data_IF_065222501384
#
_entry.id   IF_065222501384
#
_cell.length_a   1.000
_cell.length_b   1.000
_cell.length_c   1.000
_cell.angle_alpha   90.00
_cell.angle_beta   90.00
_cell.angle_gamma   90.00
#
_symmetry.space_group_name_H-M   'P 1'
#
loop_
_entity.id
_entity.type
_entity.pdbx_description
1 polymer ?
#
# COMPACT_ATOMS: atom_id res chain seq x y z
N UNK A 1 -10.77 4.91 10.13
CA UNK A 1 -8.95 4.55 10.92
C UNK A 1 -8.90 5.88 10.15
N UNK A 2 -8.30 6.99 11.20
CA UNK A 2 -7.24 8.10 10.18
C UNK A 2 -5.99 7.83 9.82
N UNK A 3 -5.26 8.74 9.20
CA UNK A 3 -3.77 8.77 8.68
C UNK A 3 -2.79 8.25 9.62
N UNK A 4 -2.84 8.86 11.00
CA UNK A 4 -1.83 8.84 12.08
C UNK A 4 -2.05 7.47 12.13
N UNK A 5 -3.59 6.79 12.24
CA UNK A 5 -3.96 5.27 12.62
C UNK A 5 -2.70 3.98 12.13
N UNK A 6 -3.33 4.48 10.48
CA UNK A 6 -2.35 4.17 9.47
C UNK A 6 -1.03 3.96 9.23
N UNK A 7 -0.54 5.15 9.75
CA UNK A 7 0.71 5.41 10.21
C UNK A 7 1.58 3.99 10.85
N UNK A 8 0.64 4.20 11.91
CA UNK A 8 1.27 3.07 13.25
C UNK A 8 0.58 2.04 12.65
N UNK A 9 0.00 1.19 12.24
CA UNK A 9 -0.09 0.03 11.77
C UNK A 9 0.11 -0.59 10.71
N UNK A 10 1.00 0.37 9.22
CA UNK A 10 1.55 0.36 8.29
C UNK A 10 3.16 -0.03 8.90
N UNK A 11 3.78 1.03 10.26
CA UNK A 11 4.93 0.87 10.66
C UNK A 11 5.12 -0.68 11.63
N UNK A 12 3.99 -0.83 12.11
CA UNK A 12 3.78 -2.40 12.91
C UNK A 12 4.16 -3.75 12.05
N UNK A 13 3.52 -3.38 11.22
CA UNK A 13 3.82 -4.56 9.60
C UNK A 13 5.26 -4.58 9.46
N UNK A 14 6.06 -3.16 9.27
CA UNK A 14 7.63 -3.04 8.72
C UNK A 14 7.29 -2.31 7.18
N UNK A 15 6.17 -2.00 7.16
CA UNK A 15 5.66 -1.01 5.57
C UNK A 15 6.31 0.47 6.05
N UNK A 16 7.65 0.75 5.48
CA UNK A 16 8.09 2.24 5.81
C UNK A 16 7.01 3.01 5.22
N UNK A 17 7.18 4.86 5.33
CA UNK A 17 6.35 5.55 4.90
C UNK A 17 7.13 6.02 3.38
N UNK A 18 8.57 5.52 2.71
CA UNK A 18 8.51 5.26 1.35
C UNK A 18 7.25 4.99 0.66
N UNK A 19 6.55 3.68 0.46
CA UNK A 19 5.37 2.73 0.07
C UNK A 19 4.19 3.72 -0.52
N UNK A 20 4.14 5.23 0.31
CA UNK A 20 3.06 5.83 0.38
C UNK A 20 2.92 7.07 0.73
N UNK A 21 1.94 7.60 0.37
CA UNK A 21 1.70 9.02 0.45
C UNK A 21 0.05 9.83 0.77
N UNK A 22 -0.06 9.94 2.31
CA UNK A 22 -1.19 10.20 3.15
C UNK A 22 -1.38 11.51 3.15
N UNK A 23 -0.55 12.76 2.80
CA UNK A 23 -0.75 13.85 2.47
C UNK A 23 -0.92 14.27 1.17
N UNK A 24 -1.11 13.34 0.14
CA UNK A 24 -1.32 14.24 -0.92
C UNK A 24 0.01 14.99 -1.84
N UNK A 25 1.08 14.16 -0.98
CA UNK A 25 2.38 14.20 -2.15
C UNK A 25 2.62 13.05 -2.91
N UNK A 26 2.37 14.01 -4.44
CA UNK A 26 2.84 12.86 -5.77
C UNK A 26 3.78 12.49 -6.33
N UNK A 27 4.28 11.66 -4.75
CA UNK A 27 6.08 11.02 -5.24
C UNK A 27 5.58 9.73 -6.39
N UNK A 28 6.48 9.37 -7.36
CA UNK A 28 6.61 8.09 -7.98
C UNK A 28 6.61 7.42 -7.15
N UNK A 29 6.19 6.07 -8.02
CA UNK A 29 6.42 4.75 -6.92
C UNK A 29 5.75 4.42 -5.90
N UNK A 30 4.67 5.19 -5.51
CA UNK A 30 3.70 5.70 -3.95
C UNK A 30 2.77 5.03 -4.64
N UNK A 31 2.08 4.45 -3.10
CA UNK A 31 0.40 4.71 -3.29
C UNK A 31 -0.32 6.33 -2.50
N UNK A 32 -1.15 6.74 -3.18
CA UNK A 32 -1.33 8.09 -3.03
C UNK A 32 -2.42 8.25 -2.42
N UNK A 33 -2.96 8.73 -1.49
CA UNK A 33 -4.06 9.44 -0.84
C UNK A 33 -4.09 10.85 -1.42
N UNK A 34 -4.84 11.39 -1.94
CA UNK A 34 -5.49 12.53 -2.09
C UNK A 34 -6.96 12.84 -1.45
N UNK A 35 -6.98 14.01 -1.20
CA UNK A 35 -8.18 14.47 -0.86
C UNK A 35 -8.70 15.60 -1.97
N UNK A 36 -9.83 15.65 -2.82
CA UNK A 36 -10.66 16.04 -4.33
C UNK A 36 -12.13 16.42 -3.41
N UNK A 37 -11.74 18.05 -2.87
CA UNK A 37 -13.40 18.47 -2.52
C UNK A 37 -13.61 17.10 -1.38
N UNK A 38 -14.92 16.59 -1.63
CA UNK A 38 -15.56 16.12 -0.49
C UNK A 38 -15.23 14.51 -0.50
N UNK A 39 -14.51 13.92 -1.66
CA UNK A 39 -14.16 12.93 -1.97
C UNK A 39 -12.83 12.40 -1.37
N UNK A 40 -12.18 10.99 -1.52
CA UNK A 40 -10.78 10.54 -1.17
C UNK A 40 -10.72 9.76 -2.28
N UNK A 41 -9.59 10.06 -2.90
CA UNK A 41 -8.86 9.29 -4.37
C UNK A 41 -8.15 8.44 -3.46
N UNK A 42 -7.68 7.60 -3.89
CA UNK A 42 -6.50 5.98 -3.50
C UNK A 42 -5.83 5.81 -5.09
N UNK A 43 -4.86 6.06 -5.44
CA UNK A 43 -4.28 5.76 -6.30
C UNK A 43 -2.83 5.11 -6.57
N UNK A 44 -2.51 4.19 -7.20
CA UNK A 44 -1.00 4.20 -7.55
C UNK A 44 -0.29 5.22 -8.52
N UNK A 45 0.92 6.55 -8.09
CA UNK A 45 1.60 7.19 -8.78
C UNK A 45 2.41 6.51 -9.24
N UNK A 46 2.46 5.95 -10.71
CA UNK A 46 3.64 5.28 -11.60
C UNK A 46 4.93 6.69 -11.48
N UNK A 47 6.32 6.35 -11.70
CA UNK A 47 6.91 7.10 -12.32
C UNK A 47 6.81 7.47 -13.55
N UNK A 48 6.02 8.02 -14.93
CA UNK A 48 5.53 7.90 -15.32
C UNK A 48 4.29 9.11 -15.58
N UNK A 49 3.93 9.32 -14.32
CA UNK A 49 2.88 10.45 -13.96
C UNK A 49 1.68 9.60 -14.43
N UNK A 50 1.74 8.29 -14.77
CA UNK A 50 -0.02 7.69 -14.53
C UNK A 50 -0.80 7.21 -13.19
N UNK A 51 -1.50 7.15 -13.21
CA UNK A 51 -2.13 6.79 -11.84
C UNK A 51 -3.33 5.56 -12.19
N UNK A 52 -2.53 4.51 -11.60
CA UNK A 52 -3.15 3.05 -11.67
C UNK A 52 -4.00 2.99 -10.62
N UNK A 53 -4.69 1.76 -10.54
CA UNK A 53 -5.64 1.28 -9.57
C UNK A 53 -6.05 2.59 -8.41
N UNK A 54 -7.26 2.94 -9.51
CA UNK A 54 -8.07 4.52 -9.16
C UNK A 54 -9.11 4.12 -8.17
N UNK A 55 -8.92 4.09 -6.81
CA UNK A 55 -10.68 3.92 -6.24
C UNK A 55 -10.97 5.56 -5.31
N UNK A 56 -12.07 5.28 -5.17
CA UNK A 56 -13.06 6.55 -4.88
C UNK A 56 -13.46 6.08 -3.51
N UNK A 57 -13.84 7.01 -2.35
CA UNK A 57 -13.58 6.96 -1.23
C UNK A 57 -15.25 8.22 -0.87
N UNK A 58 -16.25 8.14 -0.04
CA UNK A 58 -16.79 8.90 0.36
C UNK A 58 -16.12 9.93 1.50
N UNK A 59 -15.08 9.02 2.59
CA UNK A 59 -14.89 9.56 3.63
C UNK A 59 -12.90 8.93 3.86
N UNK A 60 -12.05 9.39 4.82
CA UNK A 60 -10.95 9.51 5.15
C UNK A 60 -10.71 8.14 5.63
N UNK A 61 -11.55 7.59 6.16
CA UNK A 61 -11.77 6.40 7.20
C UNK A 61 -11.60 5.59 6.58
N UNK A 62 -12.90 5.09 4.99
CA UNK A 62 -12.40 4.22 4.05
C UNK A 62 -11.55 3.92 3.16
N UNK A 63 -11.00 5.00 2.74
CA UNK A 63 -9.65 5.51 2.15
C UNK A 63 -8.71 5.04 2.74
N UNK A 64 -8.65 5.35 4.33
CA UNK A 64 -7.18 4.71 4.62
C UNK A 64 -7.44 3.10 5.29
N UNK A 65 -8.46 2.84 5.56
CA UNK A 65 -8.80 1.03 5.81
C UNK A 65 -8.38 0.44 4.24
N UNK A 66 -8.86 0.95 3.17
CA UNK A 66 -8.63 0.18 1.71
C UNK A 66 -7.37 0.24 1.71
N UNK A 67 -6.31 1.55 2.23
CA UNK A 67 -4.77 1.05 1.84
C UNK A 67 -4.20 0.22 2.59
N UNK A 68 -4.45 0.32 4.20
CA UNK A 68 -4.45 -0.57 5.19
C UNK A 68 -4.24 -1.99 4.47
N UNK A 69 -5.86 -2.69 3.69
CA UNK A 69 -5.90 -4.16 3.49
C UNK A 69 -5.15 -3.90 2.57
N UNK A 70 -5.03 -3.55 1.19
CA UNK A 70 -4.13 -3.38 -0.17
C UNK A 70 -2.74 -3.85 0.39
N UNK A 71 -2.13 -3.06 1.30
CA UNK A 71 -0.85 -3.07 1.40
C UNK A 71 -0.31 -4.49 2.76
N UNK A 72 -1.24 -5.29 3.50
CA UNK A 72 -1.13 -5.47 4.45
C UNK A 72 -1.26 -7.28 3.29
N UNK A 73 -2.51 -6.97 2.07
CA UNK A 73 -2.51 -8.07 1.00
C UNK A 73 -1.01 -8.70 0.65
N UNK A 74 -0.48 -7.85 0.05
CA UNK A 74 0.64 -7.23 -0.67
C UNK A 74 1.08 -7.96 -0.21
N UNK A 75 1.45 -7.86 1.23
CA UNK A 75 2.98 -7.88 2.19
C UNK A 75 2.76 -9.81 2.47
N UNK A 76 1.62 -10.05 3.09
CA UNK A 76 1.23 -11.48 3.06
C UNK A 76 1.36 -12.58 1.69
N UNK A 77 0.87 -11.36 0.75
CA UNK A 77 0.90 -12.49 -0.72
C UNK A 77 2.95 -12.97 -1.32
N UNK A 78 3.61 -11.84 -0.82
CA UNK A 78 5.60 -11.27 -0.92
C UNK A 78 5.92 -12.57 0.16
N UNK A 79 5.38 -12.33 0.91
CA UNK A 79 5.83 -13.59 2.68
C UNK A 79 5.86 -14.98 1.70
N UNK A 80 4.45 -15.14 1.41
CA UNK A 80 4.14 -16.63 1.26
C UNK A 80 5.00 -16.86 -0.05
N UNK A 81 5.23 -16.17 -1.17
CA UNK A 81 6.06 -16.63 -2.25
C UNK A 81 7.40 -17.05 -2.40
N UNK A 82 7.78 -15.99 -0.91
CA UNK A 82 9.63 -16.04 -0.43
C UNK A 82 9.65 -17.52 0.43
N UNK A 83 9.03 -17.47 1.14
CA UNK A 83 8.63 -19.40 2.04
C UNK A 83 8.96 -20.02 0.88
N UNK A 84 7.75 -19.85 0.06
CA UNK A 84 7.80 -21.76 -1.53
C UNK A 84 9.45 -21.50 -2.06
N UNK A 85 9.72 -20.44 -2.19
CA UNK A 85 10.69 -20.33 -3.23
C UNK A 85 12.36 -20.66 -1.90
N UNK A 86 11.95 -20.39 -0.95
CA UNK A 86 13.09 -21.32 -0.23
C UNK A 86 13.08 -22.88 0.22
N UNK A 87 11.28 -23.08 -0.14
CA UNK A 87 11.56 -24.62 0.07
C UNK A 87 12.12 -25.24 -1.21
N UNK A 88 11.68 -24.82 -2.36
CA UNK A 88 12.17 -25.21 -3.60
C UNK A 88 13.68 -25.48 -4.14
N UNK A 89 14.16 -24.08 -3.10
CA UNK A 89 16.37 -24.46 -3.53
C UNK A 89 16.39 -25.80 -2.30
N UNK A 90 15.77 -25.90 -0.89
CA UNK A 90 16.20 -26.34 -0.45
C UNK A 90 16.34 -28.38 -0.99
N UNK A 91 15.32 -28.15 -2.15
CA UNK A 91 15.47 -29.37 -2.81
C UNK A 91 16.07 -29.79 -3.91
N UNK A 92 16.60 -28.74 -4.39
CA UNK A 92 17.57 -28.92 -5.89
C UNK A 92 18.62 -29.12 -4.87
N UNK A 93 19.29 -28.77 -4.27
CA UNK A 93 20.80 -29.36 -3.33
C UNK A 93 20.84 -30.72 -2.66
N UNK A 94 20.06 -31.73 -2.74
CA UNK A 94 20.08 -32.66 -2.31
C UNK A 94 20.25 -33.86 -3.36
#
# INVERSE_FOLDING_TARGET
MKREELIKKLSEIGIGANHYSLYGSLEPDRIVLYQNYSKWEVFYFSERGTREDFHVFPSEDLACQYIFNMLRDEMLFWKKIEEEKKKRKSCENQ
#
